data_IF_389681435984
#
_entry.id   IF_389681435984
#
_cell.length_a   1.000
_cell.length_b   1.000
_cell.length_c   1.000
_cell.angle_alpha   90.00
_cell.angle_beta   90.00
_cell.angle_gamma   90.00
#
_symmetry.space_group_name_H-M   'P 1'
#
loop_
_entity.id
_entity.type
_entity.pdbx_description
1 polymer ?
#
# COMPACT_ATOMS: atom_id res chain seq x y z
N UNK A 1 -8.46 -3.46 2.81
CA UNK A 1 -7.88 -1.82 3.32
C UNK A 1 -6.85 -1.32 1.86
N UNK A 2 -6.93 0.10 2.23
CA UNK A 2 -6.10 0.66 1.27
C UNK A 2 -4.11 0.61 1.85
N UNK A 3 -3.62 0.84 1.32
CA UNK A 3 -1.89 0.54 1.69
C UNK A 3 -1.33 1.16 0.78
N UNK A 4 -0.48 1.92 0.75
CA UNK A 4 0.33 2.83 -0.27
C UNK A 4 1.05 1.81 -0.61
N UNK A 5 2.34 1.39 0.07
CA UNK A 5 3.84 1.01 0.00
C UNK A 5 3.48 -0.55 -0.90
N UNK A 6 1.97 -1.23 -0.55
CA UNK A 6 1.78 -2.38 -1.33
C UNK A 6 0.91 -1.74 -3.15
N UNK A 7 0.07 -0.99 -2.80
CA UNK A 7 -0.10 -0.20 -4.05
C UNK A 7 -0.58 1.13 -4.30
N UNK A 8 -0.30 1.71 -4.78
CA UNK A 8 -0.50 3.29 -5.53
C UNK A 8 -1.49 3.49 -5.76
N UNK A 9 -2.12 3.04 -7.23
CA UNK A 9 -3.20 2.61 -7.64
C UNK A 9 -3.78 1.87 -7.87
N UNK A 10 -5.18 1.82 -8.42
CA UNK A 10 -6.34 1.14 -9.19
C UNK A 10 -6.72 1.50 -9.99
N UNK A 11 -6.90 0.74 -11.24
CA UNK A 11 -7.77 1.15 -12.43
C UNK A 11 -8.77 0.25 -12.49
N UNK A 12 -10.16 1.20 -12.93
CA UNK A 12 -11.18 0.07 -13.02
C UNK A 12 -11.87 0.50 -14.58
N UNK A 13 -12.24 -0.94 -15.41
CA UNK A 13 -13.30 -0.10 -16.17
C UNK A 13 -14.68 -0.17 -15.69
N UNK A 14 -15.57 0.97 -15.90
CA UNK A 14 -16.67 0.64 -15.30
C UNK A 14 -17.63 0.60 -17.04
N UNK A 15 -18.89 -0.24 -16.98
CA UNK A 15 -19.63 -0.30 -17.85
C UNK A 15 -21.44 0.38 -17.41
N UNK A 16 -21.58 1.83 -18.08
CA UNK A 16 -23.02 2.16 -17.76
C UNK A 16 -23.90 0.97 -18.51
N UNK A 17 -25.08 0.56 -18.46
CA UNK A 17 -26.25 0.02 -18.84
C UNK A 17 -27.58 0.93 -19.11
N UNK A 18 -28.04 1.06 -20.07
CA UNK A 18 -29.66 0.78 -19.48
C UNK A 18 -30.11 -0.07 -19.39
N UNK A 19 -30.80 -0.19 -18.03
CA UNK A 19 -31.39 -1.33 -17.88
C UNK A 19 -33.43 -1.29 -18.19
N UNK A 20 -33.56 0.16 -18.60
CA UNK A 20 -34.86 0.05 -19.03
C UNK A 20 -35.11 0.01 -20.68
N UNK A 21 -34.86 -0.78 -21.20
CA UNK A 21 -34.83 -0.56 -23.03
C UNK A 21 -36.14 -0.40 -23.57
N UNK A 22 -36.65 0.36 -24.31
CA UNK A 22 -37.72 0.14 -25.13
C UNK A 22 -37.57 -0.51 -26.34
N UNK A 23 -38.47 -1.71 -26.17
CA UNK A 23 -38.69 -2.97 -27.25
C UNK A 23 -38.67 -1.73 -28.91
N UNK A 24 -39.10 -0.68 -28.90
CA UNK A 24 -38.98 -0.22 -30.61
C UNK A 24 -37.73 0.11 -30.47
N UNK A 25 -36.81 0.05 -29.70
CA UNK A 25 -34.61 0.45 -30.28
C UNK A 25 -33.62 -0.37 -30.03
N UNK A 26 -34.40 -1.82 -29.39
CA UNK A 26 -33.63 -3.17 -28.95
C UNK A 26 -32.59 -3.34 -30.26
N UNK A 27 -32.98 -2.79 -31.53
CA UNK A 27 -32.06 -3.46 -32.83
C UNK A 27 -30.58 -1.87 -32.81
N UNK A 28 -30.99 -1.16 -31.97
CA UNK A 28 -30.25 0.33 -32.24
C UNK A 28 -29.10 0.33 -31.59
N UNK A 29 -28.60 -1.08 -30.90
CA UNK A 29 -27.14 -0.93 -30.30
C UNK A 29 -27.00 -1.25 -29.32
N UNK A 30 -26.11 -1.27 -28.46
CA UNK A 30 -25.81 -2.35 -26.84
C UNK A 30 -26.07 -1.42 -25.73
N UNK A 31 -26.63 -0.17 -25.93
CA UNK A 31 -27.45 0.67 -25.35
C UNK A 31 -26.59 0.57 -23.90
N UNK A 32 -25.24 0.60 -23.88
CA UNK A 32 -23.68 0.42 -22.87
C UNK A 32 -22.71 1.48 -23.41
N UNK A 33 -22.23 2.02 -22.98
CA UNK A 33 -21.37 2.78 -22.17
C UNK A 33 -20.08 2.37 -21.42
N UNK A 34 -18.90 2.79 -21.95
CA UNK A 34 -17.64 2.09 -20.66
C UNK A 34 -16.70 3.54 -20.58
N UNK A 35 -16.39 3.48 -19.39
CA UNK A 35 -15.74 4.56 -19.02
C UNK A 35 -13.83 4.04 -17.87
N UNK A 36 -13.37 4.48 -18.25
CA UNK A 36 -11.75 4.01 -17.46
C UNK A 36 -11.85 5.25 -16.19
N UNK A 37 -11.54 4.39 -15.10
CA UNK A 37 -11.69 5.26 -13.55
C UNK A 37 -10.26 4.65 -12.93
N UNK A 38 -9.53 5.92 -12.63
CA UNK A 38 -8.26 5.77 -11.89
C UNK A 38 -7.92 6.11 -10.94
N UNK A 39 -8.28 5.44 -9.71
CA UNK A 39 -8.09 6.09 -8.65
C UNK A 39 -6.35 5.57 -7.53
N UNK A 40 -5.93 6.88 -7.52
CA UNK A 40 -4.72 6.97 -6.58
C UNK A 40 -4.61 6.90 -5.41
N UNK A 41 -4.42 6.16 -4.50
CA UNK A 41 -4.02 5.73 -3.12
C UNK A 41 -3.12 6.92 -2.69
N UNK A 42 -2.86 7.82 -1.75
CA UNK A 42 -2.56 8.83 -1.03
C UNK A 42 -1.50 8.25 0.04
N UNK A 43 -0.12 8.29 0.42
CA UNK A 43 0.60 8.29 1.06
C UNK A 43 0.20 8.82 2.41
N UNK A 44 0.80 8.48 3.32
CA UNK A 44 0.68 8.52 5.09
C UNK A 44 1.67 8.09 5.76
N UNK A 45 2.26 8.85 6.60
CA UNK A 45 3.26 8.90 7.44
C UNK A 45 3.30 7.49 8.20
N UNK A 46 4.03 6.62 8.08
CA UNK A 46 3.96 5.54 9.11
C UNK A 46 4.98 5.44 10.24
N UNK A 47 5.24 4.94 11.27
CA UNK A 47 6.51 4.60 11.92
C UNK A 47 7.37 3.52 11.60
N UNK A 48 8.55 4.22 11.83
CA UNK A 48 9.64 2.79 11.44
C UNK A 48 9.91 1.69 12.25
N UNK A 49 9.11 0.73 11.70
CA UNK A 49 8.73 -0.87 11.73
C UNK A 49 10.57 -1.81 12.27
N UNK A 50 10.34 -2.47 13.43
CA UNK A 50 11.72 -3.04 13.54
C UNK A 50 11.55 -4.27 13.11
N UNK A 51 13.43 -4.74 12.11
CA UNK A 51 13.03 -5.72 11.49
C UNK A 51 12.67 -7.17 12.22
N UNK A 52 12.95 -7.24 13.16
CA UNK A 52 12.37 -8.35 14.29
C UNK A 52 11.45 -7.89 15.35
N UNK A 53 10.33 -8.65 15.83
CA UNK A 53 9.89 -8.34 17.02
C UNK A 53 10.07 -8.27 18.37
N UNK A 54 11.47 -8.90 18.48
CA UNK A 54 12.63 -8.68 19.86
C UNK A 54 14.06 -9.73 19.02
N UNK A 55 14.96 -8.77 19.79
CA UNK A 55 16.27 -9.12 19.88
C UNK A 55 17.05 -9.27 21.15
N UNK A 56 17.90 -10.65 21.13
CA UNK A 56 18.18 -10.88 22.34
C UNK A 56 19.88 -11.24 22.04
N UNK A 57 20.82 -10.64 22.75
CA UNK A 57 22.36 -10.69 22.39
C UNK A 57 22.83 -11.00 23.36
N UNK A 58 23.81 -12.01 23.84
CA UNK A 58 24.53 -12.38 24.93
C UNK A 58 25.87 -11.82 24.53
N UNK A 59 26.31 -11.90 26.28
CA UNK A 59 27.83 -11.17 26.75
C UNK A 59 28.31 -11.57 27.72
N UNK A 60 29.41 -12.10 27.63
CA UNK A 60 30.26 -12.10 28.59
C UNK A 60 30.56 -11.20 29.99
N UNK A 61 30.92 -11.53 31.22
CA UNK A 61 30.54 -10.70 32.41
C UNK A 61 31.81 -10.20 32.13
N UNK A 62 32.68 -10.40 31.59
CA UNK A 62 34.27 -10.06 31.54
C UNK A 62 34.71 -8.66 30.33
N UNK A 63 33.46 -8.57 29.84
CA UNK A 63 33.57 -8.00 27.84
C UNK A 63 34.00 -6.70 28.86
N UNK A 64 35.32 -6.15 27.59
CA UNK A 64 35.71 -4.65 27.99
C UNK A 64 34.69 -3.99 27.42
N UNK A 65 34.99 -2.34 28.42
CA UNK A 65 33.97 -1.10 28.16
C UNK A 65 33.97 -0.87 26.88
N UNK A 66 33.02 -0.38 25.98
CA UNK A 66 32.60 -0.25 24.54
C UNK A 66 33.11 -0.94 24.22
N UNK A 67 32.49 -2.61 24.07
CA UNK A 67 32.50 -3.09 23.12
C UNK A 67 31.18 -3.66 22.52
N UNK A 68 30.89 -3.50 21.45
CA UNK A 68 29.37 -3.38 20.83
C UNK A 68 28.54 -4.76 20.85
N UNK A 69 27.73 -4.71 21.66
CA UNK A 69 26.94 -6.40 21.79
C UNK A 69 26.35 -6.67 20.45
N UNK A 70 25.92 -5.66 19.97
CA UNK A 70 24.96 -5.96 18.50
C UNK A 70 24.44 -4.57 18.14
N UNK A 71 23.95 -4.72 16.98
CA UNK A 71 22.79 -3.96 16.28
C UNK A 71 21.26 -3.98 16.65
N UNK A 72 20.42 -2.99 15.82
CA UNK A 72 18.72 -3.27 15.77
C UNK A 72 18.48 -2.12 14.65
N UNK A 73 17.75 -2.85 13.86
CA UNK A 73 17.36 -2.08 12.14
C UNK A 73 16.26 -1.91 12.46
N UNK A 74 15.43 -0.99 12.33
CA UNK A 74 14.11 -0.34 11.53
C UNK A 74 14.15 0.30 10.56
N UNK A 75 13.21 -0.32 9.79
CA UNK A 75 13.25 0.72 8.40
C UNK A 75 11.46 0.96 8.38
N UNK A 76 11.82 2.38 7.83
CA UNK A 76 10.42 3.11 7.08
C UNK A 76 10.29 2.69 5.71
N UNK A 77 9.03 2.32 5.35
CA UNK A 77 8.72 2.27 4.28
C UNK A 77 8.32 3.84 3.56
N UNK A 78 7.97 4.54 3.75
CA UNK A 78 7.52 5.57 3.29
C UNK A 78 7.80 6.27 2.27
N UNK A 79 7.79 6.74 1.21
CA UNK A 79 8.14 6.90 -0.01
C UNK A 79 9.09 8.48 0.16
N UNK A 80 8.53 9.54 1.05
CA UNK A 80 9.26 10.29 1.89
C UNK A 80 10.26 10.28 3.12
N UNK A 81 11.59 10.36 2.72
CA UNK A 81 12.70 9.88 3.99
C UNK A 81 11.88 11.16 5.08
N UNK A 82 10.80 11.09 5.66
CA UNK A 82 10.48 12.05 6.54
C UNK A 82 10.98 11.67 8.36
N UNK A 83 12.03 11.64 8.59
CA UNK A 83 12.35 11.59 9.91
C UNK A 83 10.85 11.73 10.89
N UNK A 84 11.07 11.23 11.54
CA UNK A 84 9.68 11.40 12.72
C UNK A 84 10.06 12.97 13.93
#
# INVERSE_FOLDING_TARGET
PLDYETKKAYTFKVEASNAHLDPRFHNFGPFKDTATVKINVLDVDEPPVFSKPSYAMDVYEDTPQGTIIGAVTAQDLDAGNSPV
#
